data_IF_348720845710
#
_entry.id   IF_348720845710
#
_cell.length_a   1.000
_cell.length_b   1.000
_cell.length_c   1.000
_cell.angle_alpha   90.00
_cell.angle_beta   90.00
_cell.angle_gamma   90.00
#
_symmetry.space_group_name_H-M   'P 1'
#
loop_
_entity.id
_entity.type
_entity.pdbx_description
1 polymer ?
#
# COMPACT_ATOMS: atom_id res chain seq x y z
N UNK A 1 63.93 10.36 -5.56
CA UNK A 1 62.87 9.69 -5.95
C UNK A 1 62.31 9.32 -4.25
N UNK A 2 61.17 10.42 -4.23
CA UNK A 2 60.72 10.40 -3.03
C UNK A 2 59.17 10.98 -3.19
N UNK A 3 58.62 11.69 -4.35
CA UNK A 3 57.76 12.81 -4.33
C UNK A 3 56.37 11.18 -5.71
N UNK A 4 56.91 10.00 -5.94
CA UNK A 4 55.74 9.29 -7.07
C UNK A 4 55.22 8.60 -6.13
N UNK A 5 55.36 8.37 -4.85
CA UNK A 5 54.13 7.06 -4.14
C UNK A 5 53.44 7.72 -3.47
N UNK A 6 52.84 9.27 -3.35
CA UNK A 6 52.00 9.71 -2.91
C UNK A 6 50.85 9.66 -3.39
N UNK A 7 50.69 9.92 -4.54
CA UNK A 7 49.78 9.95 -6.03
C UNK A 7 48.79 9.32 -6.07
N UNK A 8 49.57 7.83 -6.04
CA UNK A 8 49.21 6.33 -6.24
C UNK A 8 48.04 6.20 -4.58
N UNK A 9 48.34 6.63 -3.78
CA UNK A 9 47.45 5.98 -2.36
C UNK A 9 46.14 7.15 -2.40
N UNK A 10 45.80 7.98 -3.30
CA UNK A 10 45.09 9.18 -3.17
C UNK A 10 43.83 9.05 -3.91
N UNK A 11 44.41 8.41 -5.08
CA UNK A 11 43.71 7.64 -6.06
C UNK A 11 42.61 6.58 -5.76
N UNK A 12 43.47 5.68 -5.14
CA UNK A 12 43.17 4.30 -4.61
C UNK A 12 41.67 4.55 -3.71
N UNK A 13 42.14 5.55 -2.42
CA UNK A 13 40.94 6.01 -1.84
C UNK A 13 39.97 6.72 -2.14
N UNK A 14 39.88 7.48 -3.50
CA UNK A 14 39.05 8.13 -4.42
C UNK A 14 37.96 7.10 -4.88
N UNK A 15 38.68 5.77 -5.45
CA UNK A 15 38.29 4.98 -6.50
C UNK A 15 37.72 4.02 -5.52
N UNK A 16 37.49 4.03 -3.74
CA UNK A 16 36.77 2.80 -3.14
C UNK A 16 35.45 3.73 -2.33
N UNK A 17 35.46 5.29 -3.11
CA UNK A 17 34.08 5.67 -2.72
C UNK A 17 33.10 5.46 -3.86
N UNK A 18 32.91 3.98 -4.06
CA UNK A 18 31.56 3.69 -4.73
C UNK A 18 30.49 4.47 -4.28
N UNK A 19 30.27 5.75 -4.94
CA UNK A 19 29.06 6.56 -4.76
C UNK A 19 27.92 5.63 -4.42
N UNK A 20 27.99 5.13 -2.54
CA UNK A 20 26.83 4.48 -2.36
C UNK A 20 25.22 4.28 -2.68
N UNK A 21 24.69 3.51 -3.82
CA UNK A 21 23.45 3.75 -4.27
C UNK A 21 22.79 4.12 -2.65
N UNK A 22 21.34 4.12 -2.27
CA UNK A 22 20.92 4.37 -0.94
C UNK A 22 19.50 4.39 -1.66
N UNK A 23 18.77 3.35 -0.54
CA UNK A 23 17.24 3.52 -0.28
C UNK A 23 17.06 4.78 -0.79
N UNK A 24 15.86 4.80 -1.30
CA UNK A 24 14.85 6.33 -1.35
C UNK A 24 13.78 5.62 -0.91
N UNK A 25 12.90 6.50 -0.12
CA UNK A 25 11.50 6.25 -0.08
C UNK A 25 11.18 7.63 -0.13
N UNK A 26 9.62 7.47 0.09
CA UNK A 26 8.50 8.69 0.15
C UNK A 26 7.78 8.66 1.38
N UNK A 27 7.09 9.41 2.05
CA UNK A 27 6.42 9.49 2.93
C UNK A 27 5.09 8.73 2.21
N UNK A 28 4.11 8.09 3.07
CA UNK A 28 3.23 7.61 2.60
C UNK A 28 1.97 8.98 2.35
N UNK A 29 1.13 8.72 1.44
CA UNK A 29 -0.07 9.89 0.99
C UNK A 29 -1.37 9.55 1.78
N UNK A 30 -1.93 10.73 2.78
CA UNK A 30 -3.39 10.37 3.07
C UNK A 30 -4.82 9.95 1.96
N UNK A 31 -4.57 8.55 3.04
CA UNK A 31 -5.61 7.92 2.10
C UNK A 31 -7.04 8.47 3.40
N UNK A 32 -7.86 9.36 3.54
CA UNK A 32 -8.90 9.45 4.53
C UNK A 32 -9.83 8.17 4.75
N UNK A 33 -10.05 7.87 5.84
CA UNK A 33 -11.26 7.18 5.82
C UNK A 33 -12.40 7.34 4.76
N UNK A 34 -13.72 6.21 4.97
CA UNK A 34 -14.64 6.83 4.28
C UNK A 34 -15.36 7.23 5.16
N UNK A 35 -15.48 7.48 6.24
CA UNK A 35 -16.17 8.04 7.68
C UNK A 35 -17.05 6.78 8.11
N UNK A 36 -18.31 7.45 9.01
CA UNK A 36 -18.89 6.35 9.82
C UNK A 36 -20.02 6.06 8.43
N UNK A 37 -20.57 4.58 8.53
CA UNK A 37 -21.35 3.87 7.91
C UNK A 37 -22.71 5.17 7.78
N UNK A 38 -23.01 5.11 6.55
CA UNK A 38 -24.17 6.10 5.93
C UNK A 38 -25.22 4.77 6.31
N UNK A 39 -25.92 5.97 7.37
CA UNK A 39 -27.69 5.39 7.61
C UNK A 39 -28.19 4.73 5.96
N UNK A 40 -27.73 3.69 5.53
CA UNK A 40 -28.09 3.05 4.43
C UNK A 40 -29.42 2.12 4.72
N UNK A 41 -30.81 2.57 3.95
CA UNK A 41 -32.05 2.00 3.88
C UNK A 41 -32.03 1.98 2.79
N UNK A 42 -32.14 0.59 2.56
CA UNK A 42 -32.48 0.01 0.61
C UNK A 42 -33.71 -0.89 0.49
N UNK A 43 -34.50 -1.57 -0.38
CA UNK A 43 -35.61 -2.38 -0.33
C UNK A 43 -35.63 -2.74 0.30
N UNK A 44 -34.57 -3.79 0.59
CA UNK A 44 -35.00 -5.06 1.88
C UNK A 44 -33.78 -4.66 2.81
N UNK A 45 -34.07 -5.06 4.20
CA UNK A 45 -33.07 -5.42 4.92
C UNK A 45 -31.86 -6.82 4.12
N UNK A 46 -31.59 -7.43 3.50
CA UNK A 46 -30.76 -8.26 2.92
C UNK A 46 -29.86 -7.17 2.48
N UNK A 47 -30.79 -6.23 1.81
CA UNK A 47 -29.79 -5.90 0.18
C UNK A 47 -28.99 -4.71 1.47
N UNK A 48 -29.62 -3.81 2.36
CA UNK A 48 -28.95 -3.26 3.35
C UNK A 48 -27.79 -2.97 3.92
N UNK A 49 -28.41 -4.44 4.54
CA UNK A 49 -27.11 -5.20 5.12
C UNK A 49 -25.60 -5.64 4.55
N UNK A 50 -25.90 -5.78 3.24
CA UNK A 50 -24.97 -6.55 2.13
C UNK A 50 -24.59 -4.88 1.54
N UNK A 51 -25.07 -3.82 1.77
CA UNK A 51 -24.70 -2.77 1.15
C UNK A 51 -23.68 -1.79 2.60
N UNK A 52 -24.39 -1.67 3.74
CA UNK A 52 -23.73 -1.63 4.70
C UNK A 52 -21.88 -2.76 4.75
N UNK A 53 -22.49 -3.50 5.01
CA UNK A 53 -21.00 -4.97 4.82
C UNK A 53 -19.74 -4.30 3.95
N UNK A 54 -20.62 -4.08 2.84
CA UNK A 54 -19.47 -3.46 1.74
C UNK A 54 -18.66 -1.95 1.99
N UNK A 55 -19.30 -0.86 2.40
CA UNK A 55 -19.02 -0.49 2.81
C UNK A 55 -18.66 -0.49 4.02
N UNK A 56 -18.68 -0.79 5.50
CA UNK A 56 -17.78 -1.86 6.53
C UNK A 56 -16.26 -1.95 6.36
N UNK A 57 -15.96 -2.79 5.39
CA UNK A 57 -15.13 -3.62 4.62
C UNK A 57 -14.43 -2.97 3.95
N UNK A 58 -14.76 -1.83 2.89
CA UNK A 58 -13.96 -0.99 2.22
C UNK A 58 -13.11 -0.04 3.43
N UNK A 59 -13.94 0.53 4.53
CA UNK A 59 -13.42 1.58 5.60
C UNK A 59 -12.33 1.01 6.05
N UNK A 60 -12.76 -0.13 6.63
CA UNK A 60 -11.70 -1.05 7.42
C UNK A 60 -10.42 -1.27 6.74
N UNK A 61 -10.65 -1.42 5.12
CA UNK A 61 -9.17 -1.53 4.57
C UNK A 61 -8.09 0.29 4.54
N UNK A 62 -9.06 0.83 4.22
CA UNK A 62 -8.61 2.56 4.51
C UNK A 62 -7.93 2.54 5.61
N UNK A 63 -8.79 2.28 7.11
CA UNK A 63 -8.25 2.78 8.58
C UNK A 63 -7.27 1.63 8.75
N UNK A 64 -7.03 0.72 8.16
CA UNK A 64 -6.21 -0.46 8.71
C UNK A 64 -4.48 0.50 7.75
N UNK A 65 -4.96 0.58 6.64
CA UNK A 65 -3.52 1.69 5.95
C UNK A 65 -3.81 2.67 7.03
N UNK A 66 -4.61 3.92 7.50
CA UNK A 66 -3.80 4.88 8.27
C UNK A 66 -3.11 4.35 9.54
N UNK A 67 -3.74 3.53 9.89
CA UNK A 67 -3.53 3.63 11.52
C UNK A 67 -2.02 2.62 11.63
N UNK A 68 -1.91 1.43 10.67
CA UNK A 68 -0.84 0.14 10.97
C UNK A 68 0.30 0.44 9.32
N UNK A 69 -0.17 0.36 8.61
CA UNK A 69 0.46 0.44 7.32
C UNK A 69 1.37 1.81 6.76
N UNK A 70 0.36 3.24 7.38
CA UNK A 70 0.91 4.21 7.08
C UNK A 70 2.33 4.61 8.04
N UNK A 71 2.24 4.39 9.27
CA UNK A 71 3.07 4.47 10.29
C UNK A 71 4.34 4.03 9.96
N UNK A 72 4.38 2.75 9.25
CA UNK A 72 5.49 1.77 8.57
C UNK A 72 5.78 2.31 7.79
N UNK A 73 5.31 2.89 6.80
CA UNK A 73 5.91 4.04 5.36
C UNK A 73 6.83 5.16 5.93
N UNK A 74 6.08 6.00 6.65
CA UNK A 74 6.50 6.90 7.37
C UNK A 74 7.78 7.06 8.02
N UNK A 75 7.90 5.65 8.87
CA UNK A 75 9.05 5.42 9.32
C UNK A 75 10.06 4.50 8.74
N UNK A 76 9.82 3.86 7.93
CA UNK A 76 10.46 3.59 6.74
C UNK A 76 11.07 4.76 6.05
N UNK A 77 10.43 5.85 5.56
CA UNK A 77 10.71 7.06 5.11
C UNK A 77 11.91 7.76 6.15
N UNK A 78 11.98 7.80 7.23
CA UNK A 78 12.79 8.11 8.59
C UNK A 78 13.93 7.51 8.33
N UNK A 79 14.02 6.48 8.40
CA UNK A 79 14.79 5.66 8.59
C UNK A 79 15.71 5.84 7.45
N UNK A 80 15.44 5.55 6.08
CA UNK A 80 16.07 5.96 4.78
C UNK A 80 16.86 7.14 5.13
N UNK A 81 16.00 8.23 5.24
CA UNK A 81 16.87 10.09 5.56
C UNK A 81 17.85 9.55 5.94
N UNK A 82 17.55 9.32 7.49
CA UNK A 82 18.95 9.03 8.55
C UNK A 82 19.75 8.29 8.35
N UNK A 83 19.57 7.05 7.43
CA UNK A 83 20.42 5.79 7.23
C UNK A 83 20.10 5.40 8.79
N UNK A 84 19.21 5.27 9.62
CA UNK A 84 19.11 4.02 10.94
C UNK A 84 18.61 2.98 10.69
N UNK A 85 19.51 2.16 9.99
CA UNK A 85 19.40 0.62 9.51
C UNK A 85 19.07 -0.27 10.75
N UNK A 86 18.59 0.08 12.09
CA UNK A 86 18.90 -0.94 12.81
C UNK A 86 17.27 -0.18 13.23
N UNK A 87 16.27 1.07 12.76
CA UNK A 87 15.17 1.16 12.98
C UNK A 87 14.34 0.71 11.75
N UNK A 88 15.53 1.11 10.61
CA UNK A 88 14.64 0.03 9.22
C UNK A 88 14.68 -1.30 9.04
N UNK A 89 15.43 -2.08 9.96
CA UNK A 89 15.39 -3.59 9.69
C UNK A 89 14.29 -4.28 11.31
N UNK A 90 13.90 -3.40 12.09
CA UNK A 90 12.82 -3.46 13.10
C UNK A 90 11.41 -2.86 12.34
N UNK A 91 11.41 -1.99 11.40
CA UNK A 91 10.34 -1.85 10.33
C UNK A 91 9.86 -2.82 9.50
N UNK A 92 10.70 -3.40 8.75
CA UNK A 92 10.75 -4.68 7.23
C UNK A 92 9.68 -5.72 7.61
N UNK A 93 10.52 -6.34 9.01
CA UNK A 93 9.24 -7.61 9.64
C UNK A 93 8.01 -7.33 9.75
N UNK A 94 7.77 -6.02 10.64
CA UNK A 94 6.77 -5.40 11.01
C UNK A 94 5.45 -5.28 10.23
N UNK A 95 6.79 -4.92 9.20
CA UNK A 95 5.70 -4.01 7.80
C UNK A 95 4.79 -5.32 7.14
N UNK A 96 5.88 -6.30 6.66
CA UNK A 96 5.69 -7.53 6.07
C UNK A 96 4.10 -8.43 6.71
N UNK A 97 4.65 -8.87 8.01
CA UNK A 97 3.32 -9.11 8.74
C UNK A 97 1.83 -8.38 8.85
N UNK A 98 2.49 -6.95 8.93
CA UNK A 98 0.79 -5.81 8.82
C UNK A 98 0.12 -5.65 7.19
N UNK A 99 1.21 -5.97 6.25
CA UNK A 99 1.13 -6.36 5.07
C UNK A 99 0.08 -7.76 4.84
N UNK A 100 0.36 -8.85 5.20
CA UNK A 100 -0.49 -9.78 5.34
C UNK A 100 -1.86 -9.89 5.74
N UNK A 101 -1.94 -9.26 6.71
CA UNK A 101 -2.94 -8.58 7.53
C UNK A 101 -4.17 -7.55 6.53
N UNK A 102 -3.62 -6.85 5.43
CA UNK A 102 -3.98 -5.88 5.29
C UNK A 102 -4.69 -6.22 3.95
N UNK A 103 -3.96 -7.31 3.20
CA UNK A 103 -4.26 -8.53 2.14
C UNK A 103 -5.74 -9.16 2.46
N UNK A 104 -5.69 -9.71 3.83
CA UNK A 104 -6.84 -10.68 4.41
C UNK A 104 -7.60 -9.40 4.47
N UNK A 105 -7.97 -8.06 4.49
CA UNK A 105 -8.98 -7.18 4.65
C UNK A 105 -9.61 -6.92 3.33
N UNK A 106 -8.43 -7.02 2.38
CA UNK A 106 -8.81 -6.83 0.65
C UNK A 106 -9.91 -8.50 0.72
N UNK A 107 -9.26 -9.41 0.82
CA UNK A 107 -10.13 -10.45 0.61
C UNK A 107 -11.71 -10.63 1.05
N UNK A 108 -11.73 -9.75 2.46
CA UNK A 108 -13.07 -10.03 3.33
C UNK A 108 -13.84 -8.87 2.79
N UNK A 109 -13.10 -7.56 1.74
CA UNK A 109 -14.23 -6.75 1.09
C UNK A 109 -14.59 -7.55 -0.30
N UNK A 110 -13.63 -7.95 -1.06
CA UNK A 110 -14.06 -8.78 -2.59
C UNK A 110 -15.33 -9.75 -1.48
N UNK A 111 -14.93 -10.32 -0.55
CA UNK A 111 -16.66 -11.54 -0.16
C UNK A 111 -17.30 -10.50 -0.13
N UNK A 112 -17.25 -9.70 0.63
CA UNK A 112 -18.95 -8.26 0.97
C UNK A 112 -19.01 -7.84 -0.11
N UNK A 113 -18.53 -7.38 -1.74
CA UNK A 113 -18.85 -6.91 -2.55
C UNK A 113 -19.50 -8.01 -3.50
N UNK A 114 -18.79 -9.44 -3.41
CA UNK A 114 -19.52 -10.25 -3.93
C UNK A 114 -21.72 -10.60 -3.16
N UNK A 115 -21.48 -10.54 -1.79
CA UNK A 115 -22.41 -10.60 -1.25
C UNK A 115 -23.83 -9.36 -1.42
N UNK A 116 -23.02 -8.05 -1.63
CA UNK A 116 -23.63 -6.75 -2.19
C UNK A 116 -24.30 -7.31 -3.63
N UNK A 117 -23.63 -7.96 -4.71
CA UNK A 117 -24.09 -8.24 -5.89
C UNK A 117 -24.94 -9.36 -6.02
N UNK A 118 -25.04 -10.31 -5.17
CA UNK A 118 -26.15 -11.44 -5.22
C UNK A 118 -27.40 -10.10 -4.42
N UNK A 119 -27.25 -9.60 -3.52
CA UNK A 119 -28.27 -8.70 -2.66
C UNK A 119 -29.15 -8.07 -3.78
N UNK A 120 -28.15 -7.20 -4.56
CA UNK A 120 -28.49 -6.29 -5.72
C UNK A 120 -29.44 -6.64 -6.51
N UNK A 121 -28.93 -8.37 -7.58
CA UNK A 121 -29.72 -8.77 -8.26
C UNK A 121 -31.58 -9.62 -7.96
N UNK A 122 -31.49 -9.22 -6.64
CA UNK A 122 -32.60 -9.70 -6.34
C UNK A 122 -33.63 -8.44 -5.73
N UNK A 123 -33.01 -7.25 -6.52
CA UNK A 123 -34.03 -6.13 -5.87
C UNK A 123 -35.01 -5.72 -6.84
N UNK A 124 -36.25 -5.56 -6.77
CA UNK A 124 -37.13 -5.69 -7.75
C UNK A 124 -36.97 -4.14 -8.56
N UNK A 125 -36.71 -2.88 -7.68
CA UNK A 125 -36.35 -2.18 -8.66
C UNK A 125 -35.43 -1.36 -9.44
N UNK A 126 -35.80 -1.68 -11.21
CA UNK A 126 -34.49 -1.79 -11.98
C UNK A 126 -33.14 -0.42 -12.02
N UNK A 127 -33.98 0.05 -11.06
CA UNK A 127 -32.71 2.14 -11.45
C UNK A 127 -32.20 1.69 -9.87
N UNK A 128 -32.67 1.03 -9.03
CA UNK A 128 -32.01 0.83 -7.80
C UNK A 128 -30.77 -0.21 -8.39
N UNK A 129 -31.16 -1.35 -9.43
CA UNK A 129 -30.38 -2.70 -9.88
C UNK A 129 -29.57 -2.00 -10.86
N UNK A 130 -29.82 -0.96 -11.29
CA UNK A 130 -28.54 0.02 -12.25
C UNK A 130 -27.75 0.39 -11.05
N UNK A 131 -28.04 1.41 -10.06
CA UNK A 131 -27.51 2.46 -9.32
C UNK A 131 -26.55 1.11 -8.54
N UNK A 132 -27.09 -0.04 -8.02
CA UNK A 132 -26.32 -1.17 -7.60
C UNK A 132 -25.05 -1.45 -8.17
N UNK A 133 -25.56 -2.13 -9.87
CA UNK A 133 -24.16 -2.39 -10.44
C UNK A 133 -23.29 -1.43 -11.10
N UNK A 134 -23.30 -0.29 -10.90
CA UNK A 134 -22.37 0.82 -10.90
C UNK A 134 -21.64 0.82 -9.71
N UNK A 135 -22.62 0.97 -8.65
CA UNK A 135 -21.85 0.41 -7.42
C UNK A 135 -20.40 -0.21 -7.42
N UNK A 136 -21.09 -1.69 -7.39
CA UNK A 136 -20.34 -2.86 -7.46
C UNK A 136 -19.00 -2.51 -8.55
N UNK A 137 -19.36 -2.04 -9.53
CA UNK A 137 -18.47 -1.96 -10.27
C UNK A 137 -17.16 -0.72 -9.53
N UNK A 138 -17.91 0.27 -9.32
CA UNK A 138 -16.71 1.52 -8.14
C UNK A 138 -15.88 0.78 -7.38
N UNK A 139 -16.55 -0.32 -6.53
CA UNK A 139 -15.99 -1.39 -5.47
C UNK A 139 -14.77 -2.21 -6.11
N UNK A 140 -15.50 -2.89 -6.90
CA UNK A 140 -14.07 -3.46 -8.17
C UNK A 140 -12.73 -2.96 -8.38
N UNK A 141 -13.26 -1.60 -8.98
CA UNK A 141 -11.83 -0.84 -8.95
C UNK A 141 -11.25 -0.78 -8.19
N UNK A 142 -12.25 0.08 -7.05
CA UNK A 142 -10.99 0.13 -5.81
C UNK A 142 -10.31 -1.07 -5.39
N UNK A 143 -11.15 -1.85 -4.75
CA UNK A 143 -10.42 -2.88 -4.73
C UNK A 143 -9.62 -3.65 -5.27
N UNK A 144 -10.00 -3.79 -6.86
CA UNK A 144 -7.99 -4.34 -7.46
C UNK A 144 -7.08 -3.30 -7.20
N UNK A 145 -7.30 -1.67 -7.01
CA UNK A 145 -6.41 -0.66 -6.73
C UNK A 145 -5.61 -1.70 -5.46
N UNK A 146 -6.42 -1.82 -4.24
CA UNK A 146 -6.22 -1.72 -3.05
C UNK A 146 -5.42 -2.71 -3.28
N UNK A 147 -5.81 -4.26 -4.26
CA UNK A 147 -4.50 -5.32 -3.64
C UNK A 147 -3.30 -4.77 -4.79
N UNK A 148 -3.31 -4.33 -5.74
CA UNK A 148 -2.08 -3.65 -5.78
C UNK A 148 -1.19 -3.17 -5.13
N UNK A 149 -1.88 -2.23 -4.04
CA UNK A 149 -0.81 -1.11 -3.54
C UNK A 149 -0.24 -1.98 -2.38
N UNK A 150 -1.24 -3.00 -1.96
CA UNK A 150 -0.95 -4.56 -0.72
C UNK A 150 0.27 -5.33 -1.36
N UNK A 151 0.25 -5.78 -2.91
CA UNK A 151 1.23 -6.62 -3.67
C UNK A 151 2.44 -5.87 -3.28
N UNK A 152 2.91 -4.02 -3.82
CA UNK A 152 3.78 -3.14 -3.95
C UNK A 152 4.07 -3.48 -3.26
N UNK A 153 3.47 -3.16 -2.52
CA UNK A 153 4.34 -3.34 -0.64
C UNK A 153 4.74 -4.23 -0.16
N UNK A 154 4.34 -5.18 -0.16
CA UNK A 154 4.59 -6.22 0.10
C UNK A 154 6.20 -6.62 -0.70
N UNK A 155 6.06 -6.58 -1.89
CA UNK A 155 7.34 -6.90 -2.47
C UNK A 155 8.33 -5.73 -2.17
N UNK A 156 8.06 -4.36 -1.56
CA UNK A 156 9.34 -2.92 -1.27
C UNK A 156 9.77 -3.54 -0.30
N UNK A 157 8.85 -4.10 0.87
CA UNK A 157 9.05 -4.80 2.12
C UNK A 157 10.10 -6.06 2.34
N UNK A 158 9.56 -6.87 1.16
CA UNK A 158 10.91 -7.80 1.04
C UNK A 158 12.12 -7.21 0.52
N UNK A 159 12.30 -6.80 -0.06
CA UNK A 159 13.45 -6.30 -0.91
C UNK A 159 14.02 -5.04 0.14
N UNK A 160 13.35 -4.56 0.66
CA UNK A 160 14.35 -4.06 1.93
C UNK A 160 14.81 -4.85 2.97
N UNK A 161 14.11 -5.69 3.16
CA UNK A 161 14.82 -6.72 4.35
C UNK A 161 15.68 -7.48 3.67
N UNK A 162 15.74 -8.01 2.40
CA UNK A 162 16.71 -8.34 1.56
C UNK A 162 18.35 -7.49 1.66
N UNK A 163 17.81 -6.28 1.30
CA UNK A 163 18.72 -5.77 1.40
C UNK A 163 19.73 -4.71 2.86
N UNK A 164 18.62 -5.25 4.23
CA UNK A 164 19.15 -4.70 4.84
C UNK A 164 20.12 -5.86 5.99
N UNK A 165 19.65 -7.17 5.25
CA UNK A 165 20.35 -8.32 5.93
C UNK A 165 21.70 -8.80 5.17
N UNK A 166 21.84 -7.95 3.95
CA UNK A 166 23.32 -8.27 3.34
C UNK A 166 24.13 -7.49 3.62
N UNK A 167 23.71 -5.86 4.05
CA UNK A 167 24.40 -5.24 4.57
C UNK A 167 25.15 -5.42 6.36
N UNK A 168 24.17 -6.18 7.12
CA UNK A 168 24.44 -6.66 8.57
C UNK A 168 25.63 -7.73 8.31
N UNK A 169 24.96 -8.62 7.49
CA UNK A 169 26.23 -9.85 6.94
C UNK A 169 27.63 -9.94 6.41
N UNK A 170 27.64 -8.23 6.69
CA UNK A 170 29.13 -7.72 5.87
C UNK A 170 29.34 -8.76 4.38
N UNK A 171 28.73 -9.19 3.88
CA UNK A 171 28.09 -9.11 2.13
C UNK A 171 28.05 -8.24 1.52
N UNK A 172 29.28 -7.14 1.31
CA UNK A 172 29.16 -5.97 0.53
C UNK A 172 29.27 -6.57 -0.96
N UNK A 173 29.00 -7.67 -1.48
CA UNK A 173 28.74 -8.16 -2.38
C UNK A 173 26.77 -7.96 -2.70
N UNK A 174 26.57 -7.90 -2.02
CA UNK A 174 25.01 -8.76 -1.95
C UNK A 174 24.04 -7.31 -1.11
N UNK A 175 24.96 -6.35 -1.47
CA UNK A 175 24.41 -4.77 -1.57
C UNK A 175 24.14 -4.99 -3.07
N UNK A 176 22.58 -5.81 -3.74
CA UNK A 176 22.46 -5.79 -4.48
C UNK A 176 21.91 -4.19 -5.30
N UNK A 177 22.93 -4.05 -6.28
CA UNK A 177 21.44 -3.20 -7.03
C UNK A 177 20.60 -3.25 -7.57
N UNK A 178 20.12 -4.55 -7.84
CA UNK A 178 19.07 -5.04 -8.39
C UNK A 178 17.74 -4.37 -7.53
N UNK A 179 18.16 -5.31 -6.06
CA UNK A 179 17.02 -4.60 -4.74
C UNK A 179 16.63 -3.29 -4.10
N UNK A 180 17.83 -2.59 -4.49
CA UNK A 180 18.09 -1.64 -4.31
C UNK A 180 17.02 -0.70 -5.16
N UNK A 181 17.37 -0.84 -6.61
CA UNK A 181 16.63 -0.33 -7.53
C UNK A 181 15.54 -0.70 -7.28
N UNK A 182 15.00 -2.58 -7.48
CA UNK A 182 13.61 -2.38 -6.94
C UNK A 182 12.96 -1.89 -6.05
N UNK A 183 13.57 -1.58 -4.54
CA UNK A 183 12.61 -0.93 -3.33
C UNK A 183 12.55 1.12 -4.20
N UNK A 184 13.68 1.18 -5.00
CA UNK A 184 13.58 2.55 -4.78
C UNK A 184 12.35 2.79 -6.03
N UNK A 185 12.26 1.92 -7.07
CA UNK A 185 11.17 2.26 -8.02
C UNK A 185 9.63 1.53 -7.35
N UNK A 186 9.65 0.41 -6.87
CA UNK A 186 8.63 0.14 -6.10
C UNK A 186 8.63 1.24 -4.86
N UNK A 187 8.83 1.84 -4.28
CA UNK A 187 8.32 3.00 -3.51
C UNK A 187 7.88 4.42 -4.43
N UNK A 188 7.84 4.58 -5.72
CA UNK A 188 7.39 5.74 -6.52
C UNK A 188 6.87 5.23 -6.95
N UNK A 189 6.33 3.95 -7.53
CA UNK A 189 5.26 3.21 -7.78
C UNK A 189 4.08 3.38 -6.71
N UNK A 190 4.38 2.75 -5.31
CA UNK A 190 3.02 2.95 -4.23
C UNK A 190 3.04 4.58 -3.89
N UNK A 191 3.91 5.32 -4.28
CA UNK A 191 3.25 6.48 -4.32
C UNK A 191 2.55 7.48 -5.01
N UNK A 192 2.72 7.10 -6.15
CA UNK A 192 1.86 6.95 -7.13
C UNK A 192 0.73 6.22 -7.30
N UNK A 193 0.41 5.32 -7.04
CA UNK A 193 -0.88 4.79 -6.60
C UNK A 193 -1.53 4.95 -5.87
N UNK A 194 -0.87 5.48 -4.76
CA UNK A 194 -2.10 6.24 -3.86
C UNK A 194 -3.35 7.09 -4.06
N UNK A 195 -2.30 7.87 -5.31
CA UNK A 195 -3.25 8.72 -5.67
C UNK A 195 -4.81 8.08 -6.64
N UNK A 196 -4.10 7.21 -7.47
CA UNK A 196 -5.26 6.30 -7.80
C UNK A 196 -6.17 5.77 -7.01
N UNK A 197 -5.67 5.41 -5.66
CA UNK A 197 -6.42 4.76 -4.58
C UNK A 197 -7.54 5.58 -4.71
N UNK A 198 -7.09 7.02 -3.61
CA UNK A 198 -7.83 8.05 -3.50
C UNK A 198 -8.98 8.04 -4.48
N UNK A 199 -8.85 8.22 -5.95
CA UNK A 199 -9.78 8.76 -6.74
C UNK A 199 -10.75 7.63 -6.84
N UNK A 200 -10.55 6.19 -6.83
CA UNK A 200 -11.80 5.21 -6.95
C UNK A 200 -12.23 5.15 -5.70
N UNK A 201 -11.67 5.52 -4.16
CA UNK A 201 -12.11 5.55 -3.41
C UNK A 201 -13.41 6.66 -3.24
N UNK A 202 -12.64 7.61 -3.23
CA UNK A 202 -13.78 9.05 -3.81
C UNK A 202 -15.19 8.84 -4.79
N UNK A 203 -14.57 7.77 -5.87
CA UNK A 203 -16.03 7.52 -6.68
C UNK A 203 -16.73 6.50 -6.07
N UNK A 204 -16.12 5.56 -5.39
CA UNK A 204 -16.93 4.47 -4.45
C UNK A 204 -18.05 5.64 -3.45
N UNK A 205 -17.06 5.90 -2.74
CA UNK A 205 -18.03 6.96 -1.80
C UNK A 205 -18.76 7.54 -2.30
N UNK A 206 -19.05 8.32 -2.81
CA UNK A 206 -19.90 8.78 -3.74
C UNK A 206 -21.16 7.62 -4.56
N UNK A 207 -20.64 6.87 -4.87
CA UNK A 207 -21.94 5.57 -5.70
C UNK A 207 -22.86 4.89 -4.03
N UNK A 208 -22.27 5.31 -3.14
CA UNK A 208 -22.67 4.38 -2.01
C UNK A 208 -23.73 5.34 -1.48
N UNK A 209 -23.43 6.62 -1.28
CA UNK A 209 -24.49 7.80 -0.90
C UNK A 209 -25.80 7.58 -1.81
N UNK A 210 -25.43 7.66 -3.12
CA UNK A 210 -26.47 7.40 -3.96
C UNK A 210 -27.57 6.54 -4.31
N UNK A 211 -26.90 5.19 -3.91
CA UNK A 211 -28.00 3.98 -3.59
C UNK A 211 -28.93 4.52 -2.37
N UNK A 212 -28.98 5.38 -1.69
CA UNK A 212 -30.44 5.76 -0.78
C UNK A 212 -31.92 5.80 -1.73
N UNK A 213 -32.67 5.09 -1.37
CA UNK A 213 -34.07 5.86 -1.98
C UNK A 213 -34.65 6.96 -1.18
#
# INVERSE_FOLDING_TARGET
MRQRVAILLVSALLFAVGCAPKLVSYPAGDLPPLGPPQQMQLETPEHTAAAATLWNSTDAILKFYQTDMQPIFNGLHTATQSMDHDAFDQLTPEGIRKNDKWLLLVFDAEHALKAFRNANAKARDPELVKKGELTALKAEQFLKQMRLLVNQSGRMLADGYAYNRSWHEKNLSHLNPENENSFNSTMEKIKKQGGVVRETRDALAASLRELHI
#
